data_IF_118317784788
#
_entry.id   IF_118317784788
#
_cell.length_a   1.000
_cell.length_b   1.000
_cell.length_c   1.000
_cell.angle_alpha   90.00
_cell.angle_beta   90.00
_cell.angle_gamma   90.00
#
_symmetry.space_group_name_H-M   'P 1'
#
loop_
_entity.id
_entity.type
_entity.pdbx_description
1 polymer ?
#
# COMPACT_ATOMS: atom_id res chain seq x y z
N UNK A 1 13.90 29.49 11.49
CA UNK A 1 13.62 28.31 10.41
C UNK A 1 13.90 28.45 9.38
N UNK A 2 15.06 28.10 7.93
CA UNK A 2 14.46 28.14 6.84
C UNK A 2 13.24 27.45 6.70
N UNK A 3 12.78 28.66 5.67
CA UNK A 3 11.37 27.98 4.37
C UNK A 3 11.33 26.30 4.41
N UNK A 4 12.13 25.88 3.80
CA UNK A 4 12.88 24.50 3.62
C UNK A 4 12.31 23.56 4.84
N UNK A 5 12.98 24.02 6.13
CA UNK A 5 12.69 23.27 6.80
C UNK A 5 11.80 22.65 6.96
N UNK A 6 10.75 23.93 7.52
CA UNK A 6 9.28 23.69 7.41
C UNK A 6 8.56 22.90 6.60
N UNK A 7 8.60 22.99 5.14
CA UNK A 7 7.91 22.16 4.55
C UNK A 7 8.50 20.88 4.56
N UNK A 8 9.93 20.30 5.04
CA UNK A 8 10.67 19.21 5.09
C UNK A 8 9.55 18.67 6.52
N UNK A 9 9.69 18.86 7.85
CA UNK A 9 8.55 18.98 8.81
C UNK A 9 7.46 17.91 8.69
N UNK A 10 6.49 18.85 7.07
CA UNK A 10 5.56 18.56 6.86
C UNK A 10 4.87 17.42 6.39
N UNK A 11 6.37 17.39 5.17
CA UNK A 11 6.27 15.76 4.47
C UNK A 11 6.85 14.60 5.32
N UNK A 12 7.65 14.99 6.48
CA UNK A 12 8.04 13.93 7.39
C UNK A 12 6.76 13.49 7.74
N UNK A 13 5.97 14.40 8.59
CA UNK A 13 4.37 14.28 9.19
C UNK A 13 3.28 13.59 8.16
N UNK A 14 3.08 14.17 7.11
CA UNK A 14 2.57 13.72 6.35
C UNK A 14 2.79 12.28 5.40
N UNK A 15 4.26 12.07 5.60
CA UNK A 15 4.52 11.05 4.95
C UNK A 15 4.45 9.53 6.01
N UNK A 16 4.63 9.91 7.51
CA UNK A 16 4.43 9.24 8.12
C UNK A 16 2.94 8.74 8.46
N UNK A 17 1.77 9.76 8.05
CA UNK A 17 0.87 9.23 8.31
C UNK A 17 0.33 8.64 7.07
N UNK A 18 0.97 8.83 5.87
CA UNK A 18 0.91 7.54 4.73
C UNK A 18 1.12 6.98 5.27
N UNK A 19 2.29 6.20 5.83
CA UNK A 19 2.66 4.85 5.92
C UNK A 19 1.60 4.37 6.91
N UNK A 20 1.45 4.85 7.97
CA UNK A 20 0.10 4.37 9.04
C UNK A 20 -0.81 4.66 8.34
N UNK A 21 -1.63 5.01 7.45
CA UNK A 21 -2.98 4.70 6.80
C UNK A 21 -2.58 3.48 5.99
N UNK A 22 -1.29 3.33 5.25
CA UNK A 22 -1.04 2.13 4.73
C UNK A 22 -0.73 0.81 5.53
N UNK A 23 -0.52 0.52 6.67
CA UNK A 23 -0.43 0.08 7.51
C UNK A 23 -1.83 -0.84 7.64
N UNK A 24 -2.77 0.61 8.37
CA UNK A 24 -4.36 -0.14 8.41
C UNK A 24 -4.66 -0.83 6.94
N UNK A 25 -4.62 -0.13 6.10
CA UNK A 25 -5.30 -0.33 4.83
C UNK A 25 -4.78 -1.72 4.06
N UNK A 26 -3.82 -1.84 4.35
CA UNK A 26 -3.15 -2.99 3.80
C UNK A 26 -2.71 -4.69 4.66
N UNK A 27 -3.38 -4.35 5.62
CA UNK A 27 -3.68 -5.18 7.29
C UNK A 27 -4.34 -6.37 6.62
N UNK A 28 -5.75 -6.05 5.25
CA UNK A 28 -6.44 -7.16 4.95
C UNK A 28 -6.09 -7.70 4.38
N UNK A 29 -4.83 -7.69 3.25
CA UNK A 29 -3.88 -8.03 2.54
C UNK A 29 -2.82 -9.35 2.94
N UNK A 30 -2.72 -9.12 4.12
CA UNK A 30 -1.95 -10.20 4.94
C UNK A 30 -2.78 -11.09 5.70
N UNK A 31 -4.06 -10.67 6.54
CA UNK A 31 -4.59 -10.71 7.51
C UNK A 31 -6.11 -11.35 7.39
N UNK A 32 -6.97 -10.96 6.56
CA UNK A 32 -8.30 -10.98 5.59
C UNK A 32 -8.67 -13.01 5.80
N UNK A 33 -7.61 -13.43 5.07
CA UNK A 33 -8.02 -14.73 5.02
C UNK A 33 -7.76 -15.79 6.24
N UNK A 34 -6.40 -15.40 6.91
CA UNK A 34 -6.58 -15.98 8.33
C UNK A 34 -7.48 -15.76 9.52
N UNK A 35 -8.40 -14.68 9.42
CA UNK A 35 -9.70 -14.08 9.83
C UNK A 35 -10.86 -14.81 9.29
N UNK A 36 -10.73 -14.83 7.88
CA UNK A 36 -12.00 -15.57 7.31
C UNK A 36 -12.36 -17.36 7.93
N UNK A 37 -11.32 -17.95 7.49
CA UNK A 37 -11.23 -19.19 8.02
C UNK A 37 -10.99 -19.78 9.72
N UNK A 38 -10.97 -18.54 10.37
CA UNK A 38 -10.87 -18.44 11.80
C UNK A 38 -9.68 -19.64 12.00
N UNK A 39 -8.45 -18.99 11.10
CA UNK A 39 -6.96 -19.70 11.74
C UNK A 39 -6.27 -18.20 12.56
N UNK A 40 -7.03 -17.06 12.74
CA UNK A 40 -6.52 -16.47 14.09
C UNK A 40 -7.94 -15.62 14.36
N UNK A 41 -7.71 -15.02 15.65
CA UNK A 41 -8.73 -14.26 16.11
C UNK A 41 -8.35 -12.74 15.89
N UNK A 42 -9.60 -11.96 15.19
CA UNK A 42 -9.46 -10.72 14.51
C UNK A 42 -8.19 -10.06 15.61
N UNK A 43 -8.32 -9.42 16.82
CA UNK A 43 -7.28 -9.17 16.99
C UNK A 43 -6.09 -9.63 17.48
N UNK A 44 -5.54 -11.07 17.67
CA UNK A 44 -4.11 -11.52 17.70
C UNK A 44 -3.98 -11.39 16.37
N UNK A 45 -4.84 -11.68 14.77
CA UNK A 45 -3.88 -11.17 13.58
C UNK A 45 -3.77 -9.89 13.42
N UNK A 46 -4.38 -8.89 13.99
CA UNK A 46 -3.69 -7.58 13.37
C UNK A 46 -2.20 -7.32 14.66
N UNK A 47 -2.68 -7.85 16.06
CA UNK A 47 -1.34 -7.75 16.70
C UNK A 47 -0.21 -8.76 16.11
N UNK A 48 0.20 -9.84 15.67
CA UNK A 48 1.26 -10.55 14.99
C UNK A 48 1.70 -9.55 13.51
N UNK A 49 0.68 -9.32 12.88
CA UNK A 49 0.75 -8.36 11.93
C UNK A 49 1.47 -7.50 11.82
N UNK A 50 0.59 -6.71 13.13
CA UNK A 50 1.54 -5.26 13.76
C UNK A 50 3.18 -5.52 14.27
N UNK A 51 3.58 -6.77 14.94
CA UNK A 51 4.78 -7.25 15.21
C UNK A 51 5.80 -7.51 14.02
N UNK A 52 5.29 -8.62 13.11
CA UNK A 52 5.78 -8.89 11.91
C UNK A 52 6.13 -7.52 11.33
N UNK A 53 5.61 -6.42 10.83
CA UNK A 53 5.50 -5.73 9.90
C UNK A 53 6.75 -4.73 9.90
N UNK A 54 7.04 -4.20 11.64
CA UNK A 54 7.59 -4.02 12.26
C UNK A 54 9.09 -4.19 12.51
N UNK A 55 9.39 -5.77 12.38
CA UNK A 55 10.59 -6.29 12.75
C UNK A 55 10.61 -6.32 10.78
N UNK A 56 9.93 -6.65 9.92
CA UNK A 56 9.85 -6.69 8.52
C UNK A 56 10.93 -5.12 7.66
N UNK A 57 10.22 -4.07 8.44
CA UNK A 57 11.01 -3.00 7.90
C UNK A 57 12.54 -3.19 8.18
N UNK A 58 13.07 -3.73 9.10
CA UNK A 58 14.48 -3.87 9.35
C UNK A 58 15.21 -4.63 8.80
N UNK A 59 14.68 -5.23 7.69
CA UNK A 59 15.34 -6.51 6.99
C UNK A 59 16.01 -5.93 5.80
N UNK A 60 15.33 -4.76 5.08
CA UNK A 60 15.65 -4.41 3.56
C UNK A 60 15.68 -2.70 3.38
N UNK A 61 16.38 -2.61 2.61
CA UNK A 61 16.62 -0.87 2.14
C UNK A 61 16.35 -0.72 0.65
N UNK A 62 16.36 -1.98 0.14
CA UNK A 62 16.37 -1.91 -1.40
C UNK A 62 15.42 -0.92 -1.92
N UNK A 63 14.36 -1.54 -1.67
CA UNK A 63 12.98 -0.72 -2.58
C UNK A 63 12.96 1.28 -2.30
N UNK A 64 13.85 0.98 -0.59
CA UNK A 64 13.39 2.48 -0.30
C UNK A 64 14.69 3.22 -1.18
N UNK A 65 15.57 2.75 -1.73
CA UNK A 65 16.68 3.04 -2.78
C UNK A 65 16.15 3.53 -3.68
N UNK A 66 15.28 2.83 -4.46
CA UNK A 66 14.74 2.68 -5.58
C UNK A 66 13.62 3.45 -6.12
N UNK A 67 12.89 3.66 -4.31
CA UNK A 67 11.85 4.73 -4.74
C UNK A 67 12.08 5.67 -4.85
N UNK A 68 13.18 6.59 -4.49
CA UNK A 68 13.84 7.99 -4.19
C UNK A 68 13.74 8.11 -5.76
N UNK A 69 14.56 7.24 -6.26
CA UNK A 69 14.83 7.69 -7.37
C UNK A 69 13.57 7.40 -9.28
N UNK A 70 12.95 6.42 -8.72
CA UNK A 70 11.90 6.02 -9.85
C UNK A 70 11.10 6.86 -10.04
N UNK A 71 10.54 8.12 -9.77
CA UNK A 71 9.46 8.73 -9.95
C UNK A 71 9.70 10.04 -10.33
N UNK A 72 10.61 10.29 -9.67
CA UNK A 72 11.04 12.28 -9.60
C UNK A 72 12.42 12.21 -10.96
N UNK A 73 12.87 12.67 -11.57
CA UNK A 73 14.10 13.40 -11.81
C UNK A 73 14.91 13.90 -11.07
N UNK A 74 15.34 13.53 -10.04
CA UNK A 74 15.58 14.50 -8.85
C UNK A 74 17.21 14.25 -8.83
N UNK A 75 18.25 13.39 -9.85
CA UNK A 75 19.17 13.46 -9.79
C UNK A 75 19.53 13.12 -11.09
N UNK A 76 20.80 13.43 -11.61
CA UNK A 76 21.89 13.44 -12.89
C UNK A 76 22.50 12.24 -13.15
N UNK A 77 22.85 11.83 -14.04
CA UNK A 77 22.79 10.82 -14.04
C UNK A 77 24.65 10.09 -13.56
N UNK A 78 25.33 11.08 -12.78
CA UNK A 78 26.06 11.17 -11.89
C UNK A 78 25.52 11.11 -10.32
N UNK A 79 24.24 11.30 -10.05
CA UNK A 79 23.79 10.44 -8.66
C UNK A 79 23.33 12.08 -8.29
N UNK A 80 24.56 13.16 -8.71
CA UNK A 80 24.05 14.20 -8.25
C UNK A 80 23.04 14.89 -8.39
N UNK A 81 21.83 15.44 -7.42
CA UNK A 81 20.51 16.03 -7.31
C UNK A 81 20.68 17.52 -7.91
N UNK A 82 20.15 17.55 -8.78
CA UNK A 82 19.51 18.51 -10.01
C UNK A 82 19.84 20.06 -9.47
N UNK A 83 20.81 20.69 -9.70
CA UNK A 83 21.00 22.42 -9.00
C UNK A 83 19.46 22.53 -9.32
N UNK A 84 18.72 22.66 -10.32
CA UNK A 84 17.35 23.61 -10.40
C UNK A 84 16.28 22.79 -9.73
N UNK A 85 16.69 21.66 -9.10
CA UNK A 85 15.51 21.45 -7.74
C UNK A 85 16.30 21.30 -6.54
N UNK A 86 17.41 22.08 -6.13
CA UNK A 86 18.35 22.17 -4.92
C UNK A 86 18.06 23.94 -4.58
N UNK A 87 17.64 24.88 -5.75
CA UNK A 87 17.89 25.83 -5.89
C UNK A 87 16.43 26.18 -4.86
N UNK A 88 16.55 27.36 -3.87
CA UNK A 88 15.71 28.12 -2.89
C UNK A 88 15.54 27.00 -1.57
N UNK A 89 17.02 25.72 -1.44
CA UNK A 89 16.46 24.82 -0.79
C UNK A 89 15.92 23.65 -0.98
N UNK A 90 15.87 23.61 -1.83
CA UNK A 90 14.68 22.08 -1.99
C UNK A 90 12.89 22.39 -1.70
N UNK A 91 12.33 23.82 -1.54
CA UNK A 91 11.37 24.04 -1.20
C UNK A 91 10.12 23.50 -2.03
N UNK A 92 10.41 23.89 -3.61
CA UNK A 92 9.57 23.30 -4.35
C UNK A 92 9.40 21.91 -5.00
N UNK A 93 10.45 20.96 -4.40
CA UNK A 93 10.29 19.27 -4.95
C UNK A 93 9.76 19.19 -3.32
N UNK A 94 10.16 19.72 -1.88
CA UNK A 94 9.49 19.19 -1.17
C UNK A 94 7.60 19.84 -0.95
N UNK A 95 7.40 20.50 -1.63
CA UNK A 95 5.82 20.58 -2.06
C UNK A 95 5.48 19.69 -3.33
N UNK A 96 6.15 19.62 -3.95
CA UNK A 96 5.74 18.45 -4.92
C UNK A 96 5.47 17.26 -4.04
N UNK A 97 6.65 16.56 -3.61
CA UNK A 97 6.44 15.36 -2.81
C UNK A 97 5.55 15.42 -1.74
N UNK A 98 4.98 16.78 -1.30
CA UNK A 98 4.19 16.75 0.24
C UNK A 98 2.66 16.88 -0.68
N UNK A 99 2.76 17.23 -1.93
CA UNK A 99 1.45 17.51 -2.79
C UNK A 99 0.84 16.06 -3.19
N UNK A 100 2.00 15.41 -3.69
CA UNK A 100 2.20 13.97 -3.90
C UNK A 100 1.22 12.81 -2.84
N UNK A 101 2.31 13.11 -1.66
CA UNK A 101 1.56 12.45 -0.36
C UNK A 101 -0.08 12.58 0.17
N UNK A 102 -0.31 13.55 0.08
CA UNK A 102 -2.01 13.81 -0.04
C UNK A 102 -2.30 13.61 -1.01
N UNK A 103 -2.18 13.95 -2.34
CA UNK A 103 -3.20 12.65 -3.23
C UNK A 103 -3.21 11.26 -2.51
N UNK A 104 -1.93 10.79 -2.16
CA UNK A 104 -2.29 9.39 -2.33
C UNK A 104 -2.86 8.89 -0.67
N UNK A 105 -2.66 10.03 0.33
CA UNK A 105 -3.46 9.84 1.50
C UNK A 105 -5.04 9.57 1.57
N UNK A 106 -5.65 10.81 0.45
CA UNK A 106 -6.98 11.03 -0.09
C UNK A 106 -7.58 10.11 -0.36
N UNK A 107 -6.49 9.56 -1.87
CA UNK A 107 -7.34 8.33 -2.20
C UNK A 107 -7.33 6.80 -1.57
N UNK A 108 -6.27 6.73 -0.67
CA UNK A 108 -6.38 5.28 0.42
C UNK A 108 -7.51 5.88 1.58
N UNK A 109 -7.89 6.87 1.92
CA UNK A 109 -8.83 7.14 3.22
C UNK A 109 -10.38 7.53 2.10
N UNK A 110 -10.99 7.43 0.93
CA UNK A 110 -11.76 7.31 0.38
C UNK A 110 -11.78 5.49 -0.44
N UNK A 111 -10.83 4.89 -0.52
CA UNK A 111 -11.27 3.91 -1.08
C UNK A 111 -11.22 2.95 0.19
N UNK A 112 -10.70 3.13 1.30
CA UNK A 112 -11.18 2.73 2.56
C UNK A 112 -12.20 2.82 3.28
N UNK A 113 -13.33 4.14 2.83
CA UNK A 113 -14.39 4.25 3.80
C UNK A 113 -15.34 3.90 2.61
N UNK A 114 -15.02 3.18 1.18
CA UNK A 114 -16.69 2.33 0.50
C UNK A 114 -15.90 1.33 0.70
N UNK A 115 -14.56 0.52 1.11
CA UNK A 115 -14.47 -0.75 1.52
C UNK A 115 -13.48 -1.59 0.41
N UNK A 116 -13.34 -0.58 -0.61
CA UNK A 116 -12.27 -1.06 -1.63
C UNK A 116 -11.16 -1.69 -1.71
N UNK A 117 -10.34 -2.92 -2.24
CA UNK A 117 -8.86 -3.11 -1.82
C UNK A 117 -8.19 -2.35 -2.85
N UNK A 118 -7.41 -0.94 -2.63
CA UNK A 118 -7.02 0.01 -3.80
C UNK A 118 -5.25 -0.54 -2.85
N UNK A 119 -4.58 -0.24 -4.14
CA UNK A 119 -2.93 -0.46 -3.51
C UNK A 119 -2.65 0.91 -3.60
N UNK A 120 -2.00 0.99 -2.02
CA UNK A 120 -1.43 1.85 -1.32
C UNK A 120 -0.14 2.93 -2.47
N UNK A 121 0.33 1.27 -2.95
CA UNK A 121 1.80 1.52 -3.52
C UNK A 121 1.38 2.44 -4.75
N UNK A 122 0.22 2.18 -5.41
CA UNK A 122 -0.26 2.75 -6.55
C UNK A 122 -0.83 4.18 -5.97
N UNK A 123 -1.26 4.46 -5.33
CA UNK A 123 -2.05 5.97 -4.58
C UNK A 123 -0.44 6.49 -4.71
N UNK A 124 0.36 6.11 -4.00
CA UNK A 124 1.67 6.82 -3.94
C UNK A 124 2.05 7.13 -4.80
N UNK A 125 2.43 6.36 -5.82
CA UNK A 125 3.15 6.76 -7.56
C UNK A 125 2.29 7.21 -7.91
N UNK A 126 1.35 7.19 -8.06
CA UNK A 126 -0.05 8.34 -8.49
C UNK A 126 0.05 9.59 -8.26
N UNK A 127 0.11 9.54 -6.87
CA UNK A 127 -0.13 11.34 -6.24
C UNK A 127 1.51 11.99 -6.77
N UNK A 128 2.88 11.26 -6.67
CA UNK A 128 4.14 11.65 -6.97
C UNK A 128 4.05 12.49 -8.55
N UNK A 129 3.26 11.30 -9.41
CA UNK A 129 3.23 11.17 -10.39
C UNK A 129 2.35 12.72 -11.31
N UNK A 130 1.31 12.94 -10.57
CA UNK A 130 0.20 13.90 -10.66
C UNK A 130 1.15 15.02 -10.29
N UNK A 131 1.57 14.93 -8.73
CA UNK A 131 2.12 16.34 -8.45
C UNK A 131 3.68 17.01 -9.27
N UNK A 132 4.49 15.81 -9.87
CA UNK A 132 5.31 16.16 -10.89
C UNK A 132 5.00 16.33 -11.67
N UNK A 133 4.28 15.76 -12.31
CA UNK A 133 3.46 16.60 -13.70
C UNK A 133 2.58 17.65 -13.48
N UNK A 134 2.45 18.18 -12.87
CA UNK A 134 1.77 19.55 -12.21
C UNK A 134 2.78 20.93 -12.18
N UNK A 135 3.86 20.07 -11.29
CA UNK A 135 4.90 21.28 -10.86
C UNK A 135 6.42 21.28 -12.31
N UNK A 136 6.74 19.86 -12.62
CA UNK A 136 7.88 20.21 -13.32
C UNK A 136 7.46 20.39 -15.03
N UNK A 137 6.02 19.75 -15.05
CA UNK A 137 5.86 18.86 -16.61
C UNK A 137 5.65 17.64 -16.99
N UNK A 138 5.48 17.31 -17.64
CA UNK A 138 5.23 15.66 -18.23
C UNK A 138 6.68 15.13 -18.46
N UNK A 139 7.68 16.18 -18.75
CA UNK A 139 9.70 15.54 -18.68
C UNK A 139 10.07 15.63 -17.38
N UNK A 140 9.71 16.12 -16.26
CA UNK A 140 9.74 16.36 -14.71
C UNK A 140 9.04 15.18 -14.12
N UNK A 141 8.57 13.84 -14.73
CA UNK A 141 8.64 12.79 -14.25
C UNK A 141 9.45 11.40 -14.83
N UNK A 142 10.04 10.76 -13.86
CA UNK A 142 11.05 9.56 -14.56
C UNK A 142 10.37 8.54 -15.56
N UNK A 143 9.84 8.48 -16.62
CA UNK A 143 8.89 7.55 -17.43
C UNK A 143 9.63 6.30 -17.44
N UNK A 144 10.63 6.43 -18.32
CA UNK A 144 11.50 5.13 -18.80
C UNK A 144 13.26 5.42 -17.99
N UNK A 145 13.79 5.89 -17.44
CA UNK A 145 15.19 5.81 -16.47
C UNK A 145 16.12 6.79 -17.49
N UNK A 146 16.77 6.56 -17.62
CA UNK A 146 18.28 6.82 -18.19
C UNK A 146 18.32 6.24 -19.89
N UNK A 147 17.13 5.11 -20.39
CA UNK A 147 17.34 4.94 -21.57
C UNK A 147 17.71 4.00 -21.81
N UNK A 148 18.86 3.21 -21.07
CA UNK A 148 19.78 2.59 -21.34
C UNK A 148 19.03 1.02 -21.20
N UNK A 149 18.08 1.00 -19.88
CA UNK A 149 16.99 -0.51 -19.41
C UNK A 149 15.23 0.13 -19.34
N UNK A 150 14.96 -0.95 -19.29
CA UNK A 150 13.37 -0.35 -18.59
C UNK A 150 13.71 -0.19 -17.20
N UNK A 151 13.37 0.91 -17.14
CA UNK A 151 13.25 2.09 -15.47
C UNK A 151 11.90 3.11 -15.22
N UNK A 152 12.15 3.20 -14.14
CA UNK A 152 11.76 4.94 -14.11
C UNK A 152 10.17 4.10 -13.86
N UNK A 153 9.14 4.98 -14.06
CA UNK A 153 7.48 4.73 -13.70
C UNK A 153 7.01 3.50 -14.28
N UNK A 154 7.63 2.63 -15.81
CA UNK A 154 7.27 2.74 -16.66
C UNK A 154 7.73 0.53 -15.88
N UNK A 155 9.07 1.08 -15.79
CA UNK A 155 9.51 -0.77 -15.49
C UNK A 155 9.47 -0.75 -13.93
N UNK A 156 9.94 0.59 -12.86
CA UNK A 156 9.22 -0.19 -11.67
C UNK A 156 8.51 -0.16 -10.88
N UNK A 157 6.96 0.70 -11.88
CA UNK A 157 5.58 0.76 -11.17
C UNK A 157 4.74 -0.23 -12.00
N UNK A 158 4.48 0.66 -13.31
CA UNK A 158 3.89 0.14 -14.79
C UNK A 158 3.59 -1.31 -14.62
N UNK A 159 4.86 -1.92 -15.45
CA UNK A 159 4.96 -3.63 -15.42
C UNK A 159 5.03 -4.28 -14.74
N UNK A 160 5.46 -4.04 -13.24
CA UNK A 160 5.26 -4.79 -11.76
C UNK A 160 3.86 -4.97 -11.61
N UNK A 161 3.59 -3.23 -12.21
CA UNK A 161 1.19 -3.80 -11.32
C UNK A 161 0.86 -4.36 -12.62
N UNK A 162 1.31 -4.66 -13.35
CA UNK A 162 0.52 -5.98 -14.50
C UNK A 162 0.79 -7.45 -14.08
N UNK A 163 2.34 -7.48 -14.20
CA UNK A 163 2.76 -8.88 -14.19
C UNK A 163 2.74 -9.50 -12.89
N UNK A 164 2.88 -8.70 -11.71
CA UNK A 164 3.18 -9.48 -10.47
C UNK A 164 1.39 -10.10 -9.79
N UNK A 165 0.14 -9.78 -10.35
CA UNK A 165 -0.46 -10.49 -9.87
C UNK A 165 -1.22 -11.51 -10.87
N UNK A 166 -0.68 -11.48 -11.75
CA UNK A 166 -0.81 -12.60 -13.07
C UNK A 166 0.42 -13.44 -12.73
N UNK A 167 1.52 -13.21 -12.53
CA UNK A 167 2.50 -14.44 -11.57
C UNK A 167 2.08 -15.57 -10.43
N UNK A 168 1.54 -14.14 -9.57
CA UNK A 168 1.27 -14.50 -8.12
C UNK A 168 -0.04 -15.43 -8.21
N UNK A 169 -0.92 -15.68 -9.30
CA UNK A 169 -2.25 -16.20 -9.45
C UNK A 169 -1.90 -17.44 -10.24
N UNK A 170 -0.71 -17.70 -11.01
CA UNK A 170 -0.11 -18.83 -12.24
C UNK A 170 0.73 -19.71 -10.87
N UNK A 171 1.34 -18.74 -10.00
CA UNK A 171 2.45 -19.63 -8.77
C UNK A 171 1.30 -20.22 -7.93
N UNK A 172 0.52 -19.32 -7.47
CA UNK A 172 -0.98 -19.96 -6.39
C UNK A 172 -1.72 -20.59 -6.98
N UNK A 173 -2.04 -20.91 -7.88
CA UNK A 173 -2.69 -22.38 -8.76
C UNK A 173 -1.92 -23.23 -8.80
N UNK A 174 -0.52 -23.43 -8.93
CA UNK A 174 0.25 -24.33 -8.82
C UNK A 174 0.28 -24.87 -7.85
N UNK A 175 0.62 -24.17 -7.08
CA UNK A 175 1.18 -24.10 -5.49
C UNK A 175 -0.66 -24.97 -4.92
N UNK A 176 -1.59 -24.36 -5.36
CA UNK A 176 -2.95 -25.32 -4.56
C UNK A 176 -2.76 -26.34 -4.74
N UNK A 177 -2.66 -26.62 -6.61
CA UNK A 177 -3.07 -27.99 -7.56
C UNK A 177 -2.28 -29.31 -6.63
N UNK A 178 -0.75 -28.68 -6.47
CA UNK A 178 0.24 -29.49 -5.61
C UNK A 178 -0.32 -29.81 -3.97
N UNK A 179 -0.52 -29.33 -3.72
CA UNK A 179 -0.89 -29.28 -2.18
C UNK A 179 -2.34 -29.84 -2.35
N UNK A 180 -3.10 -30.15 -3.26
CA UNK A 180 -4.67 -31.47 -3.33
C UNK A 180 -4.56 -32.10 -3.98
N UNK A 181 -3.09 -32.59 -4.23
CA UNK A 181 -2.82 -33.53 -4.65
C UNK A 181 -1.81 -34.25 -3.91
N UNK A 182 -1.03 -33.45 -2.86
CA UNK A 182 -0.15 -34.35 -1.85
C UNK A 182 -1.18 -35.19 -1.12
N UNK A 183 -2.30 -34.28 -0.40
CA UNK A 183 -3.17 -34.76 0.20
C UNK A 183 -4.43 -34.94 -0.33
N UNK A 184 -4.10 -35.70 -1.23
CA UNK A 184 -5.50 -36.61 -1.65
C UNK A 184 -5.54 -38.00 -1.21
N UNK A 185 -6.35 -38.37 -0.17
CA UNK A 185 -6.26 -39.51 0.67
C UNK A 185 -6.19 -39.64 2.02
N UNK A 186 -5.67 -38.15 2.38
CA UNK A 186 -5.81 -38.07 3.88
C UNK A 186 -7.06 -37.53 4.64
N UNK A 187 -7.35 -37.94 5.71
CA UNK A 187 -8.54 -37.49 6.55
C UNK A 187 -8.91 -35.73 6.28
N UNK A 188 -9.93 -35.52 6.18
CA UNK A 188 -9.82 -33.95 6.00
C UNK A 188 -9.84 -33.33 7.79
N UNK A 189 -9.64 -34.10 9.06
CA UNK A 189 -9.57 -33.55 9.88
C UNK A 189 -8.04 -33.42 10.17
N UNK A 190 -7.03 -34.26 10.05
CA UNK A 190 -5.92 -34.03 10.55
C UNK A 190 -4.88 -32.82 9.19
N UNK A 191 -5.51 -32.63 7.78
CA UNK A 191 -5.21 -31.85 7.15
C UNK A 191 -5.92 -29.73 7.98
N UNK A 192 -7.03 -30.35 8.69
CA UNK A 192 -7.37 -29.09 8.65
C UNK A 192 -6.79 -28.45 9.93
N UNK A 193 -6.28 -29.62 10.48
CA UNK A 193 -5.39 -28.61 11.78
C UNK A 193 -4.04 -28.37 11.31
N UNK A 194 -3.00 -29.18 10.66
CA UNK A 194 -2.08 -29.21 10.45
C UNK A 194 -2.05 -27.45 9.21
N UNK A 195 -2.75 -27.46 8.33
CA UNK A 195 -3.13 -26.19 7.89
C UNK A 195 -3.53 -25.07 8.21
N UNK A 196 -4.31 -25.04 9.07
CA UNK A 196 -4.13 -24.03 9.96
C UNK A 196 -3.17 -23.44 10.55
N UNK A 197 -1.98 -24.25 11.51
CA UNK A 197 -1.05 -23.63 11.66
C UNK A 197 0.23 -23.12 10.19
N UNK A 198 -0.33 -24.06 9.33
CA UNK A 198 0.49 -23.53 8.11
C UNK A 198 0.03 -22.13 7.63
N UNK A 199 -0.86 -21.91 7.73
CA UNK A 199 -2.08 -20.55 7.43
C UNK A 199 -1.05 -19.41 8.37
N UNK A 200 -1.54 -19.89 10.01
CA UNK A 200 -0.76 -18.98 10.96
C UNK A 200 0.45 -18.70 10.37
N UNK A 201 1.60 -19.70 9.72
CA UNK A 201 3.00 -19.57 9.06
C UNK A 201 3.00 -18.36 8.18
N UNK A 202 2.14 -18.82 6.99
CA UNK A 202 2.21 -18.34 6.09
C UNK A 202 1.26 -16.77 6.12
N UNK A 203 0.49 -16.47 6.98
CA UNK A 203 -0.25 -15.06 6.87
C UNK A 203 1.41 -14.25 7.33
N UNK A 204 1.54 -14.80 8.45
CA UNK A 204 3.14 -14.11 8.87
C UNK A 204 4.01 -13.58 7.62
N UNK A 205 4.44 -14.51 7.53
CA UNK A 205 5.47 -14.38 6.06
C UNK A 205 4.84 -13.49 5.04
N UNK A 206 3.68 -13.43 4.87
CA UNK A 206 3.31 -11.97 3.88
C UNK A 206 2.91 -10.78 4.87
N UNK A 207 2.64 -10.80 6.46
CA UNK A 207 2.91 -9.60 7.18
C UNK A 207 4.45 -9.39 7.17
N UNK A 208 5.32 -10.04 7.63
CA UNK A 208 6.75 -9.71 7.31
C UNK A 208 7.44 -9.30 5.88
N UNK A 209 7.18 -9.76 4.64
CA UNK A 209 7.21 -9.29 3.22
C UNK A 209 6.38 -7.73 3.42
N UNK A 210 5.35 -7.72 3.75
CA UNK A 210 4.78 -6.61 3.83
C UNK A 210 5.23 -5.07 4.17
N UNK A 211 6.05 -5.65 5.87
CA UNK A 211 6.87 -4.76 6.62
C UNK A 211 8.24 -4.27 5.78
N UNK A 212 8.53 -5.26 5.05
CA UNK A 212 10.04 -5.45 3.90
C UNK A 212 9.64 -4.74 2.77
N UNK A 213 8.48 -4.56 2.37
CA UNK A 213 8.28 -3.87 1.10
C UNK A 213 7.25 -2.21 1.30
N UNK A 214 6.37 -2.12 1.72
CA UNK A 214 5.78 -0.96 2.33
C UNK A 214 6.13 0.05 3.22
N UNK A 215 6.74 -0.14 3.95
CA UNK A 215 7.50 0.83 4.94
C UNK A 215 8.47 1.52 4.49
N UNK A 216 9.24 0.58 3.49
CA UNK A 216 10.45 1.22 2.25
C UNK A 216 9.69 2.37 1.48
N UNK A 217 8.94 2.07 1.36
CA UNK A 217 8.29 3.39 -0.11
C UNK A 217 8.24 4.47 0.77
N UNK A 218 8.07 4.79 2.48
CA UNK A 218 7.78 6.27 3.44
C UNK A 218 9.04 6.29 3.47
N UNK A 219 10.17 5.51 3.92
CA UNK A 219 11.60 5.84 3.52
C UNK A 219 12.18 6.43 2.98
N UNK A 220 11.97 5.96 1.61
CA UNK A 220 12.39 6.28 0.31
C UNK A 220 11.95 7.67 -0.16
N UNK A 221 10.78 8.05 0.39
CA UNK A 221 10.36 9.49 -0.09
C UNK A 221 10.61 10.21 1.41
N UNK A 222 10.89 9.73 2.67
CA UNK A 222 11.45 10.86 3.74
C UNK A 222 12.87 11.05 3.37
N UNK A 223 13.59 9.95 2.76
CA UNK A 223 15.01 10.19 2.49
C UNK A 223 15.47 11.14 1.44
N UNK A 224 14.40 10.75 0.61
CA UNK A 224 14.45 11.85 -0.96
C UNK A 224 14.06 13.71 -0.34
N UNK A 225 12.87 13.42 0.41
CA UNK A 225 13.06 15.14 1.31
C UNK A 225 14.11 15.48 1.56
N UNK A 226 15.26 14.56 2.69
CA UNK A 226 16.10 14.80 3.52
C UNK A 226 17.22 15.71 2.42
N UNK A 227 17.63 14.46 1.29
CA UNK A 227 18.22 15.17 0.06
C UNK A 227 17.93 15.92 -0.27
N UNK A 228 16.70 16.46 -0.41
CA UNK A 228 16.34 17.42 -1.27
C UNK A 228 16.86 18.77 -0.73
N UNK A 229 16.26 18.95 0.87
CA UNK A 229 16.80 19.46 1.77
C UNK A 229 18.20 19.96 2.21
N UNK A 230 19.15 19.46 1.64
CA UNK A 230 20.85 19.09 2.61
C UNK A 230 20.62 18.22 3.72
N UNK A 231 19.59 17.71 3.99
CA UNK A 231 20.14 17.45 5.86
C UNK A 231 20.43 16.26 5.67
N UNK A 232 20.88 15.29 4.23
CA UNK A 232 21.24 13.94 4.32
C UNK A 232 21.93 13.78 2.93
N UNK A 233 23.50 13.04 2.49
CA UNK A 233 24.25 13.38 1.32
C UNK A 233 24.51 11.28 0.76
N UNK A 234 23.85 10.48 1.92
CA UNK A 234 24.26 9.70 1.78
C UNK A 234 23.18 9.02 0.62
N UNK A 235 23.44 8.52 -0.94
CA UNK A 235 22.50 8.35 -1.21
C UNK A 235 21.97 6.55 -1.25
N UNK A 236 23.16 6.69 -0.99
CA UNK A 236 23.26 4.51 -0.30
C UNK A 236 22.60 4.11 0.45
N UNK A 237 22.16 4.70 1.66
CA UNK A 237 21.50 4.44 2.65
C UNK A 237 20.16 5.47 3.15
N UNK A 238 19.31 4.80 4.35
CA UNK A 238 18.47 4.98 5.04
C UNK A 238 19.17 5.46 6.39
N UNK A 239 18.41 6.70 6.58
CA UNK A 239 18.71 7.31 8.49
C UNK A 239 18.35 6.02 9.08
N UNK A 240 18.89 6.01 10.16
CA UNK A 240 18.17 4.84 11.47
C UNK A 240 16.57 5.28 11.42
N UNK A 241 16.73 6.96 12.27
CA UNK A 241 15.64 7.38 12.56
C UNK A 241 14.66 6.93 11.64
N UNK A 242 14.69 7.43 10.44
CA UNK A 242 13.93 6.95 9.22
C UNK A 242 13.37 5.70 9.47
N UNK A 243 14.23 4.99 9.46
CA UNK A 243 13.76 3.00 9.17
C UNK A 243 12.93 3.32 10.72
N UNK A 244 13.30 3.51 12.10
CA UNK A 244 12.26 3.44 13.09
C UNK A 244 10.75 3.97 13.43
N UNK A 245 10.90 5.43 12.50
CA UNK A 245 9.64 5.93 12.66
C UNK A 245 8.91 5.56 11.83
N UNK A 246 9.27 5.22 10.04
CA UNK A 246 8.07 4.58 9.08
C UNK A 246 8.06 2.88 9.65
N UNK A 247 8.95 2.45 10.19
CA UNK A 247 8.33 1.17 11.22
C UNK A 247 7.39 0.77 12.60
N UNK A 248 7.26 2.04 13.01
CA UNK A 248 6.35 2.30 13.99
C UNK A 248 5.12 2.68 12.91
N UNK A 249 4.95 3.71 12.68
CA UNK A 249 3.89 3.92 11.81
C UNK A 249 3.00 3.12 10.83
N UNK A 250 3.71 2.46 10.16
CA UNK A 250 3.34 1.30 9.80
C UNK A 250 2.85 -0.21 10.52
N UNK A 251 3.70 -0.50 11.36
CA UNK A 251 3.13 -1.60 12.54
C UNK A 251 1.80 -0.68 13.42
N UNK A 252 1.92 0.34 14.17
CA UNK A 252 0.52 1.10 14.80
C UNK A 252 -0.31 1.25 13.35
N UNK A 253 -0.34 1.51 12.37
CA UNK A 253 -1.61 1.28 11.28
C UNK A 253 -2.21 -0.08 11.56
N UNK A 254 -1.21 -0.88 11.17
CA UNK A 254 -1.52 -2.22 11.11
C UNK A 254 -2.23 -2.70 12.10
N UNK A 255 -2.18 -2.50 13.30
CA UNK A 255 -2.80 -3.17 14.62
C UNK A 255 -4.22 -2.43 14.65
N UNK A 256 -4.20 -1.03 13.74
CA UNK A 256 -5.86 -0.88 14.57
C UNK A 256 -6.65 -1.41 13.63
N UNK A 257 -5.90 -2.22 12.16
CA UNK A 257 -6.41 -2.56 11.09
C UNK A 257 -6.91 -1.85 10.11
N UNK A 258 -7.64 -2.87 8.87
CA UNK A 258 -8.44 -1.97 7.89
C UNK A 258 -9.63 -2.80 8.11
N UNK A 259 -10.98 -2.73 8.94
CA UNK A 259 -12.14 -3.62 9.06
C UNK A 259 -12.87 -4.17 7.62
N UNK A 260 -13.33 -2.49 7.75
CA UNK A 260 -13.83 -2.81 6.15
C UNK A 260 -13.58 -3.22 4.90
N UNK A 261 -11.98 -3.46 4.67
CA UNK A 261 -11.51 -4.08 3.69
C UNK A 261 -10.60 -5.50 4.05
N UNK A 262 -10.79 -5.69 5.37
CA UNK A 262 -10.47 -6.78 5.63
C UNK A 262 -12.54 -8.06 5.62
N UNK A 263 -13.11 -7.20 5.80
CA UNK A 263 -14.29 -7.82 5.74
C UNK A 263 -14.39 -7.82 3.93
N UNK A 264 -14.27 -6.93 3.43
CA UNK A 264 -14.49 -6.97 1.48
C UNK A 264 -13.47 -8.59 0.94
N UNK A 265 -12.41 -8.50 1.65
CA UNK A 265 -11.19 -9.43 0.96
C UNK A 265 -11.69 -11.06 1.68
N UNK A 266 -11.85 -10.81 2.61
CA UNK A 266 -11.91 -12.62 3.33
C UNK A 266 -13.33 -13.13 3.37
N UNK A 267 -14.40 -12.46 2.42
CA UNK A 267 -15.68 -12.97 2.04
C UNK A 267 -15.78 -12.45 0.42
N UNK A 268 -15.05 -12.01 -0.21
CA UNK A 268 -15.32 -11.32 -1.60
C UNK A 268 -15.10 -12.27 -2.84
N UNK A 269 -13.47 -13.08 -2.55
CA UNK A 269 -13.45 -13.45 -4.03
C UNK A 269 -13.58 -15.00 -3.91
N UNK A 270 -13.51 -15.84 -3.18
CA UNK A 270 -13.54 -17.37 -3.32
C UNK A 270 -13.78 -17.48 -1.82
N UNK A 271 -14.59 -18.72 -1.55
CA UNK A 271 -14.38 -19.33 -0.85
C UNK A 271 -13.30 -19.88 0.08
N UNK A 272 -12.62 -19.40 0.93
CA UNK A 272 -11.45 -19.97 0.78
C UNK A 272 -11.00 -21.06 2.59
N UNK A 273 -10.71 -21.87 2.13
CA UNK A 273 -10.29 -23.23 3.27
C UNK A 273 -8.77 -22.92 3.66
N UNK A 274 -8.43 -23.13 4.65
CA UNK A 274 -6.70 -23.46 5.28
C UNK A 274 -6.21 -23.47 4.21
N UNK A 275 -6.14 -24.97 3.67
CA UNK A 275 -5.17 -25.22 2.53
C UNK A 275 -4.79 -24.41 0.89
N UNK A 276 -6.47 -24.01 1.13
CA UNK A 276 -5.75 -22.73 -0.17
C UNK A 276 -5.36 -21.55 0.33
N UNK A 277 -6.01 -20.87 1.49
CA UNK A 277 -4.78 -19.66 2.28
C UNK A 277 -3.75 -19.88 2.68
N UNK A 278 -3.03 -20.90 2.90
CA UNK A 278 -1.69 -21.68 3.24
C UNK A 278 -1.34 -20.79 1.86
N UNK A 279 -1.33 -21.75 0.58
CA UNK A 279 -0.76 -21.64 -0.88
C UNK A 279 -0.95 -20.29 -0.93
N UNK A 280 -1.79 -19.54 -1.16
CA UNK A 280 -2.27 -18.32 -1.43
C UNK A 280 -1.42 -17.18 -0.73
N UNK A 281 -1.09 -17.22 0.22
CA UNK A 281 -0.27 -16.28 1.12
C UNK A 281 1.02 -16.94 1.38
N UNK A 282 1.72 -18.22 1.17
CA UNK A 282 3.04 -18.46 0.97
C UNK A 282 3.35 -18.11 -0.78
N UNK A 283 2.50 -18.03 -1.72
CA UNK A 283 2.97 -17.42 -2.70
C UNK A 283 3.10 -16.58 -3.22
N UNK A 284 2.38 -15.22 -1.80
CA UNK A 284 2.24 -13.62 -1.77
C UNK A 284 3.03 -13.76 -1.26
N UNK A 285 3.87 -13.84 -0.01
CA UNK A 285 4.88 -13.76 0.87
C UNK A 285 6.49 -13.65 -0.17
N UNK A 286 6.50 -14.88 -0.68
CA UNK A 286 7.08 -15.25 -1.76
C UNK A 286 7.82 -14.31 -2.91
N UNK A 287 6.36 -13.47 -3.63
CA UNK A 287 6.62 -13.14 -4.66
C UNK A 287 6.78 -11.60 -4.38
N UNK A 288 6.01 -11.21 -2.82
CA UNK A 288 6.67 -9.89 -2.62
C UNK A 288 8.03 -9.52 -2.19
N UNK A 289 8.51 -10.88 -1.54
CA UNK A 289 9.89 -10.66 -0.66
C UNK A 289 10.86 -10.88 -1.28
N UNK A 290 10.58 -11.85 -2.73
CA UNK A 290 11.96 -12.04 -4.23
C UNK A 290 11.75 -10.61 -4.46
N UNK A 291 10.85 -10.08 -4.90
CA UNK A 291 10.74 -8.53 -5.58
C UNK A 291 11.06 -7.75 -4.68
N UNK A 292 11.05 -7.55 -3.38
CA UNK A 292 11.72 -6.41 -2.21
C UNK A 292 12.98 -6.79 -2.81
N UNK A 293 13.85 -7.77 -2.87
CA UNK A 293 15.21 -8.35 -2.73
C UNK A 293 15.67 -7.61 -3.89
N UNK A 294 14.63 -7.88 -5.22
CA UNK A 294 15.30 -6.92 -6.37
C UNK A 294 15.30 -5.47 -6.42
N UNK A 295 14.30 -4.77 -5.15
CA UNK A 295 14.14 -3.26 -5.23
C UNK A 295 12.77 -3.13 -5.99
N UNK A 296 12.27 -3.96 -6.48
CA UNK A 296 11.05 -3.83 -7.30
C UNK A 296 9.62 -3.23 -6.15
N UNK A 297 9.71 -2.26 -5.96
CA UNK A 297 8.31 -1.82 -5.47
C UNK A 297 6.85 -2.18 -5.34
N UNK A 298 6.31 -3.37 -5.94
CA UNK A 298 5.15 -3.84 -6.31
C UNK A 298 4.37 -3.35 -4.75
N UNK A 299 2.61 -3.65 -5.44
CA UNK A 299 1.68 -3.80 -4.48
C UNK A 299 1.20 -4.94 -4.27
N UNK A 300 1.92 -5.24 -2.93
CA UNK A 300 1.32 -6.02 -2.20
C UNK A 300 -0.45 -6.76 -2.36
N UNK A 301 -1.21 -5.57 -2.52
CA UNK A 301 -2.73 -5.81 -2.64
C UNK A 301 -2.88 -6.47 -4.29
N UNK A 302 -2.34 -6.34 -4.98
CA UNK A 302 -2.28 -7.23 -6.17
C UNK A 302 -1.70 -8.17 -6.42
N UNK A 303 -0.91 -8.34 -5.77
CA UNK A 303 -0.12 -10.03 -5.79
C UNK A 303 -0.80 -10.54 -4.88
N UNK A 304 -1.32 -10.12 -3.98
CA UNK A 304 -2.21 -11.60 -2.80
C UNK A 304 -3.76 -11.84 -3.82
N UNK A 305 -4.12 -10.41 -3.71
CA UNK A 305 -5.15 -10.48 -4.70
C UNK A 305 -5.20 -11.46 -6.02
N UNK A 306 -4.02 -11.69 -6.38
CA UNK A 306 -3.88 -12.35 -7.08
C UNK A 306 -3.48 -14.10 -6.86
N UNK A 307 -2.67 -14.11 -5.90
CA UNK A 307 -2.12 -15.14 -5.36
C UNK A 307 -4.01 -15.60 -5.13
N UNK A 308 -4.89 -15.40 -4.05
CA UNK A 308 -6.15 -15.76 -3.72
C UNK A 308 -6.69 -15.85 -5.58
N UNK A 309 -6.80 -15.36 -6.26
CA UNK A 309 -7.76 -16.34 -7.51
C UNK A 309 -6.83 -17.11 -7.96
N UNK A 310 -5.64 -17.50 -7.75
CA UNK A 310 -4.82 -18.25 -8.38
C UNK A 310 -5.13 -19.51 -7.42
N UNK A 311 -5.48 -19.61 -5.93
CA UNK A 311 -5.46 -20.65 -4.87
C UNK A 311 -6.70 -21.05 -5.13
N UNK A 312 -8.27 -19.88 -5.92
CA UNK A 312 -9.23 -20.58 -6.16
C UNK A 312 -9.47 -21.52 -7.52
N UNK A 313 -8.53 -20.77 -8.47
CA UNK A 313 -8.22 -21.56 -9.91
C UNK A 313 -7.76 -23.09 -9.47
N UNK A 314 -6.68 -23.10 -8.63
CA UNK A 314 -6.35 -24.48 -8.21
C UNK A 314 -6.75 -25.37 -7.82
N UNK A 315 -7.75 -25.55 -6.64
CA UNK A 315 -8.71 -26.46 -6.33
C UNK A 315 -9.86 -26.64 -7.40
N UNK A 316 -9.65 -27.95 -7.25
CA UNK A 316 -11.01 -28.46 -8.22
C UNK A 316 -12.21 -28.39 -7.53
N UNK A 317 -13.28 -27.88 -8.24
CA UNK A 317 -14.46 -27.33 -7.85
C UNK A 317 -14.73 -26.13 -6.85
N UNK A 318 -14.09 -25.18 -7.28
CA UNK A 318 -13.63 -24.20 -6.40
C UNK A 318 -14.68 -23.00 -7.33
N UNK A 319 -15.70 -22.27 -6.96
CA UNK A 319 -15.82 -21.23 -7.80
C UNK A 319 -15.30 -19.87 -7.29
N UNK A 320 -14.93 -19.11 -8.27
CA UNK A 320 -14.32 -17.35 -8.29
C UNK A 320 -15.62 -16.73 -8.46
N UNK A 321 -15.35 -15.71 -7.92
CA UNK A 321 -16.81 -14.16 -8.05
C UNK A 321 -15.75 -13.03 -8.59
N UNK A 322 -16.07 -13.54 -9.92
CA UNK A 322 -15.54 -12.77 -10.90
C UNK A 322 -16.12 -11.63 -11.03
N UNK A 323 -17.35 -11.30 -10.82
CA UNK A 323 -17.88 -9.97 -10.62
C UNK A 323 -16.88 -9.52 -9.42
N UNK A 324 -16.44 -9.51 -8.64
CA UNK A 324 -15.76 -9.10 -7.69
C UNK A 324 -13.86 -9.04 -7.94
N UNK A 325 -13.66 -9.54 -8.75
CA UNK A 325 -12.24 -9.53 -9.44
C UNK A 325 -12.57 -8.52 -10.29
N UNK A 326 -13.64 -8.59 -10.74
CA UNK A 326 -13.58 -7.26 -12.09
C UNK A 326 -13.61 -5.70 -11.65
N UNK A 327 -14.26 -5.80 -10.36
CA UNK A 327 -14.55 -4.10 -9.47
C UNK A 327 -13.06 -4.02 -8.99
N UNK A 328 -12.70 -5.14 -8.39
CA UNK A 328 -10.43 -4.82 -7.93
C UNK A 328 -9.89 -4.47 -9.09
N UNK A 329 -10.00 -4.93 -10.37
CA UNK A 329 -8.91 -4.14 -11.80
C UNK A 329 -9.71 -3.08 -11.60
N UNK A 330 -10.94 -2.91 -12.11
CA UNK A 330 -11.22 -1.11 -12.17
C UNK A 330 -10.72 -0.51 -10.95
N UNK A 331 -10.72 -0.70 -9.21
CA UNK A 331 -10.22 0.04 -9.10
C UNK A 331 -8.75 0.38 -8.57
N UNK A 332 -8.24 -0.86 -9.35
CA UNK A 332 -6.60 -1.15 -9.48
C UNK A 332 -6.13 0.06 -10.52
N UNK A 333 -7.19 0.28 -11.74
CA UNK A 333 -6.64 0.44 -12.86
C UNK A 333 -6.81 2.22 -12.86
N UNK A 334 -7.91 2.23 -11.94
CA UNK A 334 -8.48 3.80 -11.42
C UNK A 334 -7.64 4.07 -10.18
N UNK A 335 -6.54 3.88 -9.51
CA UNK A 335 -6.10 4.32 -8.60
C UNK A 335 -4.75 5.23 -9.07
N UNK A 336 -4.35 4.86 -9.94
CA UNK A 336 -3.03 5.54 -10.48
C UNK A 336 -3.35 6.85 -10.98
N UNK A 337 -4.80 7.31 -11.92
CA UNK A 337 -5.12 8.65 -12.55
C UNK A 337 -5.57 9.11 -11.49
N UNK A 338 -7.04 8.44 -10.43
CA UNK A 338 -7.35 9.19 -9.35
C UNK A 338 -6.23 10.00 -8.44
N UNK A 339 -5.23 8.74 -7.93
CA UNK A 339 -4.14 9.74 -6.90
C UNK A 339 -3.29 10.80 -7.49
N UNK A 340 -2.93 10.70 -8.92
CA UNK A 340 -2.65 11.54 -9.96
C UNK A 340 -3.36 12.94 -10.01
N UNK A 341 -4.85 13.08 -10.30
CA UNK A 341 -5.28 14.17 -10.41
C UNK A 341 -5.56 14.78 -8.85
N UNK A 342 -5.35 13.96 -7.97
CA UNK A 342 -5.68 14.67 -6.60
C UNK A 342 -3.68 14.88 -6.14
N UNK A 343 -3.42 14.53 -6.73
CA UNK A 343 -1.84 15.10 -6.27
C UNK A 343 -1.35 16.44 -7.31
N UNK A 344 -1.78 16.49 -8.00
CA UNK A 344 -1.79 17.58 -9.14
C UNK A 344 -2.72 18.79 -8.86
N UNK A 345 -3.60 18.20 -8.45
CA UNK A 345 -4.72 19.43 -7.70
C UNK A 345 -4.20 20.03 -6.39
N UNK A 346 -3.76 19.28 -5.60
CA UNK A 346 -3.13 19.50 -4.48
C UNK A 346 -1.80 20.08 -4.84
N UNK A 347 -1.14 20.29 -5.48
CA UNK A 347 -0.16 20.97 -5.97
C UNK A 347 -0.65 22.53 -6.26
N UNK A 348 -1.49 22.70 -7.39
CA UNK A 348 -1.76 23.35 -8.01
C UNK A 348 -2.17 24.70 -6.26
N UNK A 349 -3.38 24.05 -5.90
CA UNK A 349 -3.50 24.85 -4.84
C UNK A 349 -2.65 25.08 -4.30
N UNK A 350 -1.34 24.20 -3.53
CA UNK A 350 -0.64 25.27 -2.83
C UNK A 350 0.64 26.00 -3.53
N UNK A 351 0.74 25.80 -4.81
CA UNK A 351 1.07 27.13 -5.58
C UNK A 351 0.76 28.29 -5.54
N UNK A 352 -0.58 28.18 -5.97
CA UNK A 352 -1.64 29.61 -5.88
C UNK A 352 -2.06 29.85 -4.76
N UNK A 353 -1.51 29.77 -3.28
CA UNK A 353 -1.68 30.07 -2.55
C UNK A 353 -1.08 30.70 -1.50
N UNK A 354 0.18 30.94 -2.11
CA UNK A 354 1.36 31.48 -1.68
C UNK A 354 2.35 30.81 -2.08
N UNK A 355 2.73 29.15 -2.74
CA UNK A 355 3.95 29.02 -2.68
C UNK A 355 4.40 28.64 -0.92
N UNK A 356 5.76 27.76 -1.10
CA UNK A 356 6.69 27.59 -0.45
C UNK A 356 5.90 27.47 1.13
N UNK A 357 5.69 27.46 2.33
CA UNK A 357 5.85 27.46 3.43
C UNK A 357 3.72 27.68 3.75
N UNK A 358 3.50 28.12 3.08
CA UNK A 358 2.36 29.18 3.39
C UNK A 358 1.24 27.94 2.00
N UNK A 359 1.61 27.73 1.45
CA UNK A 359 1.33 26.54 0.26
C UNK A 359 1.07 25.59 0.85
N UNK A 360 2.27 24.61 1.61
CA UNK A 360 2.29 23.38 2.42
C UNK A 360 1.53 23.81 3.53
N UNK A 361 1.67 24.27 4.32
CA UNK A 361 0.62 24.39 5.55
C UNK A 361 -0.84 24.32 4.99
N UNK A 362 -1.08 25.04 4.36
CA UNK A 362 -2.30 25.15 3.30
C UNK A 362 -2.94 24.06 2.77
N UNK A 363 -2.71 23.06 2.33
CA UNK A 363 -2.42 21.40 1.87
C UNK A 363 -2.81 20.32 2.84
N UNK A 364 -1.73 20.88 3.43
CA UNK A 364 -1.62 20.01 5.10
C UNK A 364 -2.69 20.00 5.93
N UNK A 365 -3.31 20.88 6.30
CA UNK A 365 -4.45 21.34 6.94
C UNK A 365 -5.38 20.61 6.10
N UNK A 366 -5.63 21.07 5.00
CA UNK A 366 -7.19 20.30 3.89
C UNK A 366 -7.27 19.05 3.87
N UNK A 367 -6.15 18.19 3.73
CA UNK A 367 -5.71 17.17 4.29
C UNK A 367 -6.50 16.46 5.91
N UNK A 368 -6.08 17.02 6.72
CA UNK A 368 -6.27 17.00 7.99
C UNK A 368 -8.12 16.98 8.29
N UNK A 369 -8.34 18.01 7.66
CA UNK A 369 -9.76 17.96 7.54
C UNK A 369 -10.40 17.30 7.03
N UNK A 370 -9.78 16.92 5.67
CA UNK A 370 -10.82 15.57 4.91
C UNK A 370 -10.70 14.27 5.86
N UNK A 371 -9.76 14.04 6.48
CA UNK A 371 -9.85 13.02 7.22
C UNK A 371 -10.66 12.50 8.39
N UNK A 372 -10.61 13.72 8.91
CA UNK A 372 -11.40 14.25 10.11
C UNK A 372 -13.25 14.49 9.42
N UNK A 373 -13.06 14.08 8.18
CA UNK A 373 -14.47 14.22 7.58
C UNK A 373 -14.67 13.06 7.37
N UNK A 374 -13.87 12.21 6.78
CA UNK A 374 -13.93 10.95 6.51
C UNK A 374 -13.89 10.16 7.40
N UNK A 375 -13.21 10.07 8.90
CA UNK A 375 -13.59 9.48 10.04
C UNK A 375 -14.69 9.80 10.63
N UNK A 376 -15.60 11.02 10.42
CA UNK A 376 -16.73 11.11 11.24
C UNK A 376 -17.59 10.35 10.33
N UNK A 377 -17.57 10.33 9.03
CA UNK A 377 -18.47 9.58 8.15
C UNK A 377 -18.37 7.99 8.16
N UNK A 378 -17.55 7.54 8.41
CA UNK A 378 -17.30 5.90 8.84
C UNK A 378 -17.38 5.60 10.20
N UNK A 379 -18.02 6.50 11.25
CA UNK A 379 -18.42 6.45 12.27
C UNK A 379 -20.27 5.88 11.92
N UNK A 380 -20.99 6.31 11.03
CA UNK A 380 -22.39 6.25 10.95
C UNK A 380 -22.23 4.32 10.08
N UNK A 381 -21.44 3.83 9.67
CA UNK A 381 -21.41 2.11 9.54
C UNK A 381 -20.33 1.57 9.86
N UNK A 382 -20.40 1.16 11.55
CA UNK A 382 -19.24 0.36 11.87
C UNK A 382 -18.88 -0.45 11.68
N UNK A 383 -17.60 -1.20 11.37
CA UNK A 383 -16.92 -2.15 11.21
C UNK A 383 -16.04 -2.42 11.93
N UNK A 384 -15.81 -3.62 13.18
CA UNK A 384 -14.83 -3.60 13.82
C UNK A 384 -14.50 -4.84 14.08
N UNK A 385 -13.87 -5.32 15.14
CA UNK A 385 -13.08 -6.63 15.22
C UNK A 385 -14.41 -8.02 15.29
N UNK A 386 -15.30 -7.20 16.22
CA UNK A 386 -16.19 -8.68 16.49
C UNK A 386 -17.08 -8.71 15.77
N UNK A 387 -17.46 -7.73 14.66
CA UNK A 387 -18.70 -8.17 13.09
C UNK A 387 -18.25 -8.08 11.75
N UNK A 388 -16.75 -8.22 11.90
CA UNK A 388 -16.16 -8.06 10.86
C UNK A 388 -16.31 -9.69 10.13
N UNK A 389 -16.79 -10.61 10.20
CA UNK A 389 -16.84 -11.89 9.96
C UNK A 389 -18.43 -12.22 9.83
N UNK A 390 -19.64 -10.79 10.24
CA UNK A 390 -20.95 -10.89 9.98
C UNK A 390 -21.47 -11.58 8.60
N UNK A 391 -22.73 -11.85 8.15
CA UNK A 391 -23.08 -11.87 7.07
C UNK A 391 -23.22 -10.59 6.62
N UNK A 392 -23.60 -10.55 4.83
CA UNK A 392 -23.56 -9.21 3.89
C UNK A 392 -25.29 -8.99 4.13
N UNK A 393 -26.01 -8.66 4.97
CA UNK A 393 -27.53 -7.98 4.96
C UNK A 393 -27.30 -6.83 4.08
N UNK A 394 -27.28 -7.23 2.12
CA UNK A 394 -27.49 -6.80 1.19
C UNK A 394 -28.98 -5.26 1.78
N UNK A 395 -29.77 -5.97 2.56
CA UNK A 395 -31.02 -5.31 2.83
C UNK A 395 -31.31 -3.72 3.63
N UNK A 396 -29.81 -3.78 4.64
CA UNK A 396 -29.71 -2.75 5.53
C UNK A 396 -28.95 -1.61 5.49
N UNK A 397 -28.92 -1.21 3.60
CA UNK A 397 -28.10 -0.16 2.80
C UNK A 397 -29.23 0.81 2.27
N UNK A 398 -30.59 -0.11 2.64
CA UNK A 398 -31.79 1.40 1.76
C UNK A 398 -32.47 2.02 2.98
N UNK A 399 -32.48 1.36 4.41
CA UNK A 399 -33.57 1.69 4.90
C UNK A 399 -33.42 2.66 5.78
N UNK A 400 -32.53 3.50 5.99
CA UNK A 400 -32.15 5.16 6.04
C UNK A 400 -32.61 6.09 5.80
N UNK A 401 -34.11 5.86 5.44
CA UNK A 401 -34.33 7.23 5.82
C UNK A 401 -34.53 7.97 6.93
N UNK A 402 -34.15 9.39 7.20
CA UNK A 402 -33.82 10.04 8.74
C UNK A 402 -35.47 10.12 8.83
N UNK A 403 -36.09 9.72 9.85
CA UNK A 403 -37.02 10.20 11.35
C UNK A 403 -37.11 11.26 11.25
N UNK A 404 -38.30 12.34 10.38
CA UNK A 404 -38.37 13.52 10.61
C UNK A 404 -38.90 13.12 12.46
N UNK A 405 -38.24 13.96 13.17
CA UNK A 405 -38.96 14.82 14.43
C UNK A 405 -37.61 16.07 14.81
#
# INVERSE_FOLDING_TARGET
METATVILVLVVVVALSFDFTNGFHDTANAMATSIATGALKPKTAVALSGILNLVGAFLSVEVALTVSNAVVKIQDKDGSPKPELLDGGGSALLLIVLAGLVGAIVWNLLTWLVGLPSSSSHALFGGLIGSTVAGLGWAGVNWNGDGTKIDGVVGKVIIPAIASPVLACVVATVGTWVVHKVVAGVAQRYTDQGFRWGQIGSASLVSLAHGTNDAQKTMGVITLGLIASGHWSDTGSVPFWVKAVCALAIASGTYLGGWRIIRTLGKGLIEITPPQGMAAETSSGAVILISSHLGFALSTTHVTTGSVLGAGLGKPGATVRWKVAGRMVVAWVTTIPAAALVGALTWWVGNVLGGGVVGALVISLLLLVFAVVVMRRSRRNPVHADNVNDEWDASRGAERTPAAV
#
